data_IF_057565711907
#
_entry.id   IF_057565711907
#
_cell.length_a   1.000
_cell.length_b   1.000
_cell.length_c   1.000
_cell.angle_alpha   90.00
_cell.angle_beta   90.00
_cell.angle_gamma   90.00
#
_symmetry.space_group_name_H-M   'P 1'
#
loop_
_entity.id
_entity.type
_entity.pdbx_description
1 polymer ?
#
# COMPACT_ATOMS: atom_id res chain seq x y z
N UNK A 1 -1.34 5.25 -12.36
CA UNK A 1 -2.07 5.19 -11.55
C UNK A 1 -2.50 5.61 -10.84
N UNK A 2 -2.72 6.05 -9.65
CA UNK A 2 -3.25 6.77 -8.47
C UNK A 2 -3.78 8.40 -8.88
N UNK A 3 -3.19 9.13 -9.83
CA UNK A 3 -3.20 10.84 -10.84
C UNK A 3 -4.56 10.46 -11.46
N UNK A 4 -4.56 8.99 -12.10
CA UNK A 4 -5.68 8.88 -12.86
C UNK A 4 -7.03 8.89 -12.80
N UNK A 5 -6.87 7.79 -11.18
CA UNK A 5 -8.36 7.50 -10.93
C UNK A 5 -9.33 8.17 -9.57
N UNK A 6 -7.85 9.26 -8.86
CA UNK A 6 -8.15 10.29 -7.97
C UNK A 6 -7.68 9.26 -6.90
N UNK A 7 -7.45 10.60 -5.51
CA UNK A 7 -6.75 9.86 -4.20
C UNK A 7 -8.50 9.91 -3.19
N UNK A 8 -7.99 8.89 -2.56
CA UNK A 8 -9.26 8.92 -1.50
C UNK A 8 -8.58 9.68 -0.67
N UNK A 9 -9.31 9.71 0.41
CA UNK A 9 -9.19 10.57 1.85
C UNK A 9 -8.02 9.27 2.66
N UNK A 10 -7.71 8.22 1.91
CA UNK A 10 -6.79 7.60 3.10
C UNK A 10 -6.25 6.84 1.86
N UNK A 11 -4.50 6.88 1.70
CA UNK A 11 -4.50 5.58 0.88
C UNK A 11 -3.18 4.58 1.35
N UNK A 12 -2.95 3.61 1.23
CA UNK A 12 -2.19 2.90 1.42
C UNK A 12 -1.35 2.29 0.74
N UNK A 13 0.05 2.43 1.01
CA UNK A 13 1.16 1.52 -0.03
C UNK A 13 1.73 0.61 0.76
N UNK A 14 1.92 -0.22 0.22
CA UNK A 14 2.11 -1.86 0.27
C UNK A 14 3.12 -2.11 -1.00
N UNK A 15 3.86 -3.51 -0.52
CA UNK A 15 4.49 -4.16 -1.77
C UNK A 15 6.10 -4.45 -0.93
N UNK A 16 7.15 -4.75 -1.65
CA UNK A 16 8.33 -4.57 -1.62
C UNK A 16 8.92 -3.14 -1.49
N UNK A 17 8.12 -2.42 -2.46
CA UNK A 17 9.12 -0.97 -2.55
C UNK A 17 8.57 0.20 -1.59
N UNK A 18 7.60 -0.21 -1.00
CA UNK A 18 7.03 0.21 0.24
C UNK A 18 7.76 0.35 1.19
N UNK A 19 8.64 -0.63 1.67
CA UNK A 19 10.02 -0.96 2.65
C UNK A 19 10.99 0.68 2.66
N UNK A 20 11.05 1.01 0.95
CA UNK A 20 12.18 2.42 0.89
C UNK A 20 10.86 3.61 1.51
N UNK A 21 11.99 3.99 2.47
CA UNK A 21 11.59 5.32 2.94
C UNK A 21 11.62 6.30 1.45
N UNK A 22 12.60 6.31 1.06
CA UNK A 22 12.83 7.20 -0.05
C UNK A 22 11.35 6.82 -1.13
N UNK A 23 11.34 5.90 -1.49
CA UNK A 23 9.88 5.73 -2.09
C UNK A 23 8.93 6.25 -2.31
N UNK A 24 8.59 6.20 -0.16
CA UNK A 24 7.50 6.59 0.32
C UNK A 24 7.22 8.38 0.07
N UNK A 25 8.12 8.72 0.52
CA UNK A 25 8.96 9.98 0.02
C UNK A 25 8.60 10.89 -1.27
N UNK A 26 8.53 10.05 -1.72
CA UNK A 26 8.63 10.30 -3.62
C UNK A 26 7.13 10.17 -4.08
N UNK A 27 6.30 9.30 -3.42
CA UNK A 27 4.75 9.20 -3.80
C UNK A 27 4.30 10.41 -3.20
N UNK A 28 4.53 10.42 -1.65
CA UNK A 28 3.59 11.18 -1.51
C UNK A 28 3.40 12.74 -1.60
N UNK A 29 5.11 13.39 -1.87
CA UNK A 29 5.33 14.27 -2.86
C UNK A 29 4.57 14.43 -3.54
N UNK A 30 4.79 13.64 -4.76
CA UNK A 30 3.60 13.54 -6.12
C UNK A 30 2.01 13.32 -6.01
N UNK A 31 2.23 12.37 -4.99
CA UNK A 31 0.41 12.64 -4.82
C UNK A 31 -0.33 13.59 -3.98
N UNK A 32 0.96 13.92 -3.08
CA UNK A 32 -0.08 15.20 -2.47
C UNK A 32 -0.76 15.12 -0.88
N UNK A 33 -0.70 13.55 -0.71
CA UNK A 33 -1.01 13.29 0.28
C UNK A 33 0.15 12.55 1.15
N UNK A 34 -0.53 12.06 2.67
CA UNK A 34 0.64 11.49 3.30
C UNK A 34 -0.07 9.25 2.84
N UNK A 35 1.22 8.74 2.80
CA UNK A 35 1.08 7.49 2.44
C UNK A 35 1.09 6.58 4.27
N UNK A 36 -0.25 5.56 4.38
CA UNK A 36 -0.28 4.66 5.28
C UNK A 36 0.47 3.55 5.04
N UNK A 37 1.59 3.15 5.39
CA UNK A 37 2.41 2.08 5.62
C UNK A 37 2.59 0.99 7.00
N UNK A 38 1.70 -0.34 6.45
CA UNK A 38 1.73 -1.36 7.46
C UNK A 38 2.81 -1.46 7.95
N UNK A 39 3.23 -2.19 9.26
CA UNK A 39 4.48 -2.40 9.76
C UNK A 39 4.91 -3.52 8.54
N UNK A 40 4.77 -4.50 8.01
CA UNK A 40 4.99 -5.85 7.20
C UNK A 40 4.63 -5.66 5.58
N UNK A 41 4.49 -4.37 4.52
CA UNK A 41 4.18 -3.84 3.60
C UNK A 41 4.44 -5.26 1.98
N UNK A 42 5.14 -5.92 2.30
CA UNK A 42 5.55 -6.43 1.37
C UNK A 42 4.80 -8.50 1.39
N UNK A 43 4.29 -8.29 2.58
CA UNK A 43 3.70 -9.70 2.53
C UNK A 43 2.27 -9.80 2.56
N UNK A 44 1.61 -8.31 2.79
CA UNK A 44 0.45 -8.07 2.55
C UNK A 44 -1.24 -9.12 2.07
N UNK A 45 -0.43 -9.28 0.66
CA UNK A 45 -1.45 -9.69 -0.31
C UNK A 45 -1.08 -11.26 0.09
N UNK A 46 0.13 -11.80 0.42
CA UNK A 46 0.10 -13.38 0.73
C UNK A 46 -1.01 -13.69 1.95
N UNK A 47 -0.84 -12.50 3.16
CA UNK A 47 -1.68 -12.32 4.21
C UNK A 47 -2.80 -12.51 3.59
N UNK A 48 -3.82 -11.79 2.65
CA UNK A 48 -4.70 -11.46 2.23
C UNK A 48 -5.12 -12.97 1.87
N UNK A 49 -4.18 -13.59 1.13
CA UNK A 49 -4.60 -15.00 0.39
C UNK A 49 -4.68 -16.04 0.93
N UNK A 50 -3.98 -15.93 2.84
CA UNK A 50 -3.99 -16.89 3.39
C UNK A 50 -5.19 -16.56 4.51
N UNK A 51 -6.06 -15.43 4.45
CA UNK A 51 -7.32 -15.19 5.17
C UNK A 51 -8.26 -15.57 4.06
N UNK A 52 -8.33 -15.56 3.09
CA UNK A 52 -9.15 -16.08 2.12
C UNK A 52 -9.37 -17.62 2.10
N UNK A 53 -8.09 -18.60 2.23
CA UNK A 53 -8.04 -19.62 2.12
C UNK A 53 -8.52 -20.47 4.00
N UNK A 54 -8.34 -19.21 5.00
CA UNK A 54 -8.98 -19.84 6.20
C UNK A 54 -10.51 -19.32 6.33
N UNK A 55 -10.72 -18.55 5.42
CA UNK A 55 -12.66 -18.11 5.47
C UNK A 55 -13.09 -19.35 4.62
N UNK A 56 -12.18 -19.62 3.45
CA UNK A 56 -13.27 -21.03 2.62
C UNK A 56 -14.05 -20.54 1.79
N UNK A 57 -13.54 -19.35 0.75
CA UNK A 57 -14.04 -18.82 -0.23
C UNK A 57 -13.04 -19.30 -1.66
#
# INVERSE_FOLDING_TARGET
MVERVGVSEEVIFTGGAAKSIAMRKALENSLGVKLAVPEEPQITGALGAAIIAKEGL
#
